data_IF_560053378418
#
_entry.id   IF_560053378418
#
_cell.length_a   1.000
_cell.length_b   1.000
_cell.length_c   1.000
_cell.angle_alpha   90.00
_cell.angle_beta   90.00
_cell.angle_gamma   90.00
#
_symmetry.space_group_name_H-M   'P 1'
#
loop_
_entity.id
_entity.type
_entity.pdbx_description
1 polymer ?
#
# COMPACT_ATOMS: atom_id res chain seq x y z
N UNK A 1 -2.66 8.11 11.57
CA UNK A 1 -1.16 8.84 10.61
C UNK A 1 -1.31 8.89 9.48
N UNK A 2 -0.74 10.00 8.99
CA UNK A 2 -0.12 10.06 7.25
C UNK A 2 1.52 10.08 7.26
N UNK A 3 2.01 9.27 6.50
CA UNK A 3 3.02 9.71 6.57
C UNK A 3 4.31 9.98 4.74
N UNK A 4 4.14 11.37 4.77
CA UNK A 4 4.77 11.23 3.31
C UNK A 4 6.15 11.31 3.28
N UNK A 5 6.17 10.24 2.24
CA UNK A 5 7.65 9.66 2.12
C UNK A 5 8.83 10.33 1.33
N UNK A 6 8.27 11.41 0.70
CA UNK A 6 9.04 12.48 0.13
C UNK A 6 9.14 13.85 0.64
N UNK A 7 9.04 13.88 2.21
CA UNK A 7 9.15 14.94 2.44
C UNK A 7 10.38 15.40 2.39
N UNK A 8 11.72 14.19 2.55
CA UNK A 8 12.90 14.22 2.66
C UNK A 8 13.83 14.15 1.45
N UNK A 9 14.54 14.96 0.87
CA UNK A 9 15.30 14.39 -0.56
C UNK A 9 15.93 13.34 -0.39
N UNK A 10 15.44 12.72 -1.52
CA UNK A 10 15.76 10.69 -1.98
C UNK A 10 15.33 10.46 -3.34
N UNK A 11 16.00 9.17 -3.83
CA UNK A 11 15.80 8.30 -4.74
C UNK A 11 14.28 8.76 -5.21
N UNK A 12 13.18 8.45 -3.88
CA UNK A 12 12.07 8.82 -4.85
C UNK A 12 11.16 9.63 -5.17
N UNK A 13 11.98 10.51 -5.45
CA UNK A 13 11.70 11.69 -6.11
C UNK A 13 11.70 11.49 -7.50
N UNK A 14 12.89 10.35 -7.75
CA UNK A 14 12.39 10.60 -9.62
C UNK A 14 11.60 9.56 -10.23
N UNK A 15 11.43 8.92 -9.03
CA UNK A 15 10.41 7.36 -9.24
C UNK A 15 9.00 8.41 -9.29
N UNK A 16 9.01 9.32 -8.56
CA UNK A 16 7.28 9.97 -8.87
C UNK A 16 7.45 10.89 -9.34
N UNK A 17 8.28 11.47 -9.90
CA UNK A 17 8.67 12.42 -10.85
C UNK A 17 8.69 11.56 -12.46
N UNK A 18 8.99 10.76 -12.82
CA UNK A 18 8.82 9.71 -13.71
C UNK A 18 7.25 9.20 -13.61
N UNK A 19 6.69 8.64 -13.18
CA UNK A 19 5.22 8.23 -12.92
C UNK A 19 4.45 9.80 -13.08
N UNK A 20 4.81 10.86 -13.24
CA UNK A 20 3.66 12.13 -13.22
C UNK A 20 4.35 12.94 -15.21
N UNK A 21 5.38 12.50 -14.91
CA UNK A 21 6.00 13.14 -16.25
C UNK A 21 5.28 12.58 -18.07
N UNK A 22 4.43 13.34 -18.83
CA UNK A 22 3.56 13.07 -19.56
C UNK A 22 4.60 11.73 -20.83
N UNK A 23 5.51 12.21 -20.80
CA UNK A 23 6.58 11.59 -21.91
C UNK A 23 6.61 10.18 -21.39
N UNK A 24 7.39 10.06 -20.34
CA UNK A 24 8.09 9.49 -19.20
C UNK A 24 6.90 8.45 -18.92
N UNK A 25 5.84 8.58 -18.33
CA UNK A 25 4.69 7.62 -18.14
C UNK A 25 4.22 6.94 -19.02
N UNK A 26 4.25 7.26 -20.14
CA UNK A 26 3.79 6.16 -21.65
C UNK A 26 4.83 5.12 -21.47
N UNK A 27 5.82 4.44 -21.12
CA UNK A 27 6.85 3.91 -20.90
C UNK A 27 6.33 2.91 -19.94
N UNK A 28 5.50 1.84 -20.21
CA UNK A 28 4.55 1.00 -19.54
C UNK A 28 5.49 -0.42 -18.41
N UNK A 29 6.92 -0.10 -19.09
CA UNK A 29 7.75 -0.95 -18.07
C UNK A 29 8.21 0.11 -17.16
N UNK A 30 8.80 1.02 -17.67
CA UNK A 30 9.37 2.19 -16.58
C UNK A 30 8.26 2.51 -15.01
N UNK A 31 7.02 2.38 -15.97
CA UNK A 31 5.75 3.40 -15.10
C UNK A 31 5.98 1.84 -13.54
N UNK A 32 5.57 0.80 -14.45
CA UNK A 32 5.72 -0.34 -13.42
C UNK A 32 6.53 -0.74 -12.18
N UNK A 33 7.77 -0.73 -13.06
CA UNK A 33 9.04 -0.79 -12.00
C UNK A 33 9.25 0.42 -10.89
N UNK A 34 8.69 1.81 -11.42
CA UNK A 34 8.71 2.63 -10.38
C UNK A 34 7.87 2.29 -9.15
N UNK A 35 6.61 2.16 -9.85
CA UNK A 35 5.52 1.58 -8.48
C UNK A 35 6.47 0.56 -7.73
N UNK A 36 6.98 -0.15 -8.40
CA UNK A 36 7.85 -1.75 -7.20
C UNK A 36 8.52 -0.93 -6.87
N UNK A 37 9.69 0.16 -7.07
CA UNK A 37 10.61 0.65 -6.23
C UNK A 37 10.08 1.21 -5.13
N UNK A 38 8.97 2.33 -5.53
CA UNK A 38 8.53 3.32 -4.55
C UNK A 38 7.61 2.08 -3.39
N UNK A 39 7.45 0.77 -4.17
CA UNK A 39 6.70 0.10 -2.69
C UNK A 39 7.80 -0.79 -1.82
N UNK A 40 8.96 -1.29 -2.75
CA UNK A 40 10.16 -1.60 -2.00
C UNK A 40 10.70 -0.61 -0.88
N UNK A 41 10.79 0.33 -1.19
CA UNK A 41 10.90 2.41 -0.53
C UNK A 41 10.06 1.80 0.72
N UNK A 42 8.82 1.85 0.46
CA UNK A 42 7.48 1.97 1.25
C UNK A 42 7.86 0.46 2.84
N UNK A 43 7.97 -0.68 1.78
CA UNK A 43 8.37 -1.93 2.95
C UNK A 43 9.14 -1.16 3.96
N UNK A 44 10.74 -1.13 3.47
CA UNK A 44 11.59 -0.59 4.07
C UNK A 44 11.17 0.54 5.25
N UNK A 45 10.45 1.46 5.10
CA UNK A 45 9.78 2.78 5.74
C UNK A 45 8.88 1.88 6.88
N UNK A 46 7.91 0.89 6.59
CA UNK A 46 6.87 0.52 7.50
C UNK A 46 7.64 -0.36 8.57
N UNK A 47 8.84 -1.39 7.70
CA UNK A 47 9.66 -2.13 8.65
C UNK A 47 9.94 -1.53 10.02
N UNK A 48 10.61 -0.49 9.53
CA UNK A 48 10.75 0.46 11.11
C UNK A 48 9.54 0.48 12.07
N UNK A 49 8.56 0.20 11.92
CA UNK A 49 7.55 0.27 12.91
C UNK A 49 7.04 -0.92 13.29
N UNK A 50 7.87 -2.27 12.91
CA UNK A 50 7.60 -3.42 13.46
C UNK A 50 8.19 -3.49 14.41
N UNK A 51 7.36 -5.16 15.23
CA UNK A 51 8.05 -5.42 16.62
C UNK A 51 9.35 -6.44 16.04
N UNK A 52 10.77 -5.79 17.19
CA UNK A 52 11.35 -6.92 16.92
C UNK A 52 12.09 -7.84 18.25
N UNK A 53 12.66 -8.50 17.95
CA UNK A 53 13.24 -9.35 19.13
C UNK A 53 14.43 -9.50 19.30
N UNK A 54 15.65 -9.98 20.24
CA UNK A 54 16.81 -10.20 19.99
C UNK A 54 16.91 -11.75 20.14
N UNK A 55 17.89 -11.71 18.57
CA UNK A 55 17.92 -13.62 18.08
C UNK A 55 19.21 -13.71 17.80
N UNK A 56 19.57 -14.96 18.59
CA UNK A 56 21.07 -15.67 18.02
C UNK A 56 21.31 -16.24 17.15
N UNK A 57 21.75 -15.61 16.14
CA UNK A 57 22.58 -15.82 15.08
C UNK A 57 23.97 -16.46 15.25
N UNK A 58 23.97 -17.81 14.52
CA UNK A 58 25.59 -18.25 14.49
C UNK A 58 25.82 -18.18 12.86
N UNK A 59 27.16 -17.16 13.23
CA UNK A 59 27.82 -16.86 11.99
C UNK A 59 29.03 -17.22 12.04
N UNK A 60 30.05 -17.19 10.55
CA UNK A 60 30.98 -18.28 10.65
C UNK A 60 32.15 -17.76 11.78
N UNK A 61 32.05 -16.57 12.17
CA UNK A 61 32.73 -16.11 13.65
C UNK A 61 32.46 -16.19 15.30
N UNK A 62 31.31 -16.97 15.03
CA UNK A 62 30.77 -17.27 16.38
C UNK A 62 29.22 -16.81 16.49
N UNK A 63 28.75 -16.74 17.58
CA UNK A 63 27.00 -16.26 17.68
C UNK A 63 27.13 -14.77 17.96
N UNK A 64 26.51 -14.35 17.27
CA UNK A 64 25.92 -13.26 16.86
C UNK A 64 24.68 -12.57 17.42
N UNK A 65 24.10 -11.70 18.24
CA UNK A 65 22.55 -11.42 18.74
C UNK A 65 22.15 -10.75 17.95
N UNK A 66 20.95 -10.17 17.32
CA UNK A 66 20.56 -9.26 16.46
C UNK A 66 19.29 -9.07 16.17
N UNK A 67 18.69 -7.85 16.38
CA UNK A 67 17.02 -7.82 16.43
C UNK A 67 16.60 -8.47 15.15
N UNK A 68 15.83 -9.19 14.91
CA UNK A 68 15.00 -9.55 14.07
C UNK A 68 13.05 -9.55 14.11
N UNK A 69 12.88 -9.05 12.64
CA UNK A 69 11.25 -9.03 13.16
C UNK A 69 10.13 -10.35 13.17
N UNK A 70 9.68 -10.25 13.96
CA UNK A 70 8.93 -11.28 14.94
C UNK A 70 7.49 -11.83 14.06
N UNK A 71 7.18 -10.64 13.35
CA UNK A 71 6.00 -11.65 12.37
C UNK A 71 6.14 -11.41 11.40
N UNK A 72 5.58 -11.89 9.92
CA UNK A 72 4.96 -10.93 8.76
C UNK A 72 3.88 -10.59 8.57
N UNK A 73 3.92 -9.60 7.69
CA UNK A 73 2.72 -8.99 7.85
C UNK A 73 1.90 -10.08 6.66
N UNK A 74 0.21 -9.56 6.14
CA UNK A 74 -0.44 -9.58 5.62
C UNK A 74 -0.56 -8.59 4.46
N UNK A 75 0.15 -8.84 2.99
CA UNK A 75 0.06 -7.93 2.03
C UNK A 75 -1.61 -7.62 0.90
N UNK A 76 -1.65 -6.80 0.94
CA UNK A 76 -3.42 -7.50 0.26
C UNK A 76 -3.15 -5.75 -0.67
N UNK A 77 -3.71 -6.12 -1.68
CA UNK A 77 -3.78 -5.32 -3.22
C UNK A 77 -4.83 -5.23 -3.76
N UNK A 78 -5.37 -4.09 -4.59
CA UNK A 78 -6.24 -3.89 -5.68
C UNK A 78 -5.98 -4.05 -6.58
N UNK A 79 -6.49 -5.38 -7.76
CA UNK A 79 -6.47 -5.76 -8.96
C UNK A 79 -6.73 -4.87 -9.08
N UNK A 80 -6.30 -4.82 -11.05
CA UNK A 80 -4.86 -5.57 -11.33
C UNK A 80 -3.62 -4.17 -10.88
N UNK A 81 -4.07 -2.75 -11.02
CA UNK A 81 -3.23 -1.84 -10.98
C UNK A 81 -2.33 -1.81 -9.69
N UNK A 82 -2.71 -2.55 -8.55
CA UNK A 82 -1.92 -2.50 -7.09
C UNK A 82 -0.83 -3.54 -7.47
N UNK A 83 -0.94 -4.37 -8.30
CA UNK A 83 0.25 -5.36 -8.48
C UNK A 83 1.40 -5.12 -8.76
N UNK A 84 2.73 -3.79 -9.12
CA UNK A 84 3.81 -4.09 -9.02
C UNK A 84 4.24 -2.96 -7.80
N UNK A 85 2.92 -2.24 -7.41
CA UNK A 85 3.24 -1.82 -5.57
C UNK A 85 3.80 -2.84 -5.22
N UNK A 86 2.77 -4.04 -5.11
CA UNK A 86 2.80 -5.02 -4.55
C UNK A 86 3.97 -6.40 -4.25
N UNK A 87 4.93 -5.99 -5.41
CA UNK A 87 5.48 -6.90 -5.92
C UNK A 87 6.46 -5.95 -5.19
N UNK A 88 6.55 -4.87 -5.47
CA UNK A 88 7.68 -3.64 -4.62
C UNK A 88 7.47 -4.09 -2.51
N UNK A 89 6.70 -4.75 -1.89
CA UNK A 89 6.25 -4.28 -0.39
C UNK A 89 6.49 -5.81 -0.70
N UNK A 90 6.25 -7.17 -1.43
CA UNK A 90 6.71 -8.02 -1.49
C UNK A 90 8.60 -8.45 -1.56
N UNK A 91 8.97 -7.46 -1.90
CA UNK A 91 10.29 -7.86 -2.08
C UNK A 91 11.22 -8.02 -1.07
N UNK A 92 10.85 -7.15 0.26
CA UNK A 92 10.97 -6.97 1.63
C UNK A 92 10.21 -7.61 2.38
N UNK A 93 9.12 -7.86 2.31
CA UNK A 93 8.46 -8.92 3.24
C UNK A 93 8.28 -10.24 2.45
N UNK A 94 9.79 -10.87 2.11
CA UNK A 94 9.36 -12.05 1.66
C UNK A 94 9.13 -13.65 1.94
N UNK A 95 8.28 -13.22 3.04
CA UNK A 95 7.89 -14.49 3.82
C UNK A 95 6.13 -14.04 3.95
N UNK A 96 5.47 -13.00 3.69
CA UNK A 96 4.58 -12.60 3.90
C UNK A 96 3.29 -13.17 3.00
N UNK A 97 2.16 -13.22 3.58
CA UNK A 97 1.06 -13.95 2.83
C UNK A 97 0.36 -12.87 2.19
N UNK A 98 -0.55 -13.02 0.88
CA UNK A 98 -1.02 -12.47 0.45
C UNK A 98 -2.06 -12.42 -0.06
N UNK A 99 -3.04 -11.53 0.04
CA UNK A 99 -4.45 -11.24 0.00
C UNK A 99 -4.91 -10.10 -1.32
N UNK A 100 -5.80 -10.70 -2.14
CA UNK A 100 -5.53 -9.82 -3.32
C UNK A 100 -7.26 -9.99 -3.98
N UNK A 101 -7.71 -8.50 -4.04
CA UNK A 101 -9.12 -8.08 -4.19
C UNK A 101 -9.15 -7.50 -5.44
N UNK A 102 -9.81 -7.82 -6.02
CA UNK A 102 -10.88 -7.33 -7.26
C UNK A 102 -11.83 -6.44 -7.01
N UNK A 103 -11.57 -5.22 -7.38
CA UNK A 103 -12.74 -4.11 -7.59
C UNK A 103 -13.13 -3.36 -8.35
N UNK A 104 -13.92 -3.02 -8.86
CA UNK A 104 -14.29 -2.04 -10.25
C UNK A 104 -15.49 -1.04 -9.88
N UNK A 105 -15.47 -0.11 -10.53
CA UNK A 105 -16.61 0.92 -10.66
C UNK A 105 -17.39 0.80 -11.46
N UNK A 106 -19.04 0.54 -10.81
CA UNK A 106 -19.92 0.30 -11.54
C UNK A 106 -20.74 1.46 -11.92
N UNK A 107 -20.48 2.07 -13.27
CA UNK A 107 -21.32 2.95 -13.56
C UNK A 107 -23.02 3.35 -13.76
N UNK A 108 -23.46 4.26 -13.62
CA UNK A 108 -24.80 4.35 -13.64
C UNK A 108 -25.22 5.08 -14.38
N UNK A 109 -26.56 5.31 -15.10
CA UNK A 109 -27.07 6.22 -16.30
C UNK A 109 -26.73 8.23 -15.52
N UNK A 110 -26.87 7.81 -14.27
CA UNK A 110 -26.87 9.04 -13.79
C UNK A 110 -25.46 10.10 -13.36
N UNK A 111 -24.78 8.68 -13.82
CA UNK A 111 -22.98 9.69 -13.56
C UNK A 111 -22.47 9.30 -12.11
N UNK A 112 -23.22 8.57 -11.36
CA UNK A 112 -23.06 7.96 -10.11
C UNK A 112 -22.07 6.70 -10.12
N UNK A 113 -21.59 6.18 -9.15
CA UNK A 113 -20.92 4.78 -9.73
C UNK A 113 -20.96 4.12 -8.16
N UNK A 114 -21.20 2.77 -8.27
CA UNK A 114 -20.33 2.05 -6.79
C UNK A 114 -19.48 1.10 -7.38
N UNK A 115 -18.69 0.96 -6.10
CA UNK A 115 -17.93 -0.10 -6.33
C UNK A 115 -18.06 -1.43 -6.06
N UNK A 116 -18.34 -2.56 -6.97
CA UNK A 116 -18.69 -4.06 -7.34
C UNK A 116 -17.05 -4.47 -6.54
N UNK A 117 -17.14 -5.56 -5.53
CA UNK A 117 -15.92 -6.40 -5.24
C UNK A 117 -16.39 -7.36 -6.29
N UNK A 118 -15.64 -7.93 -6.94
CA UNK A 118 -15.96 -9.60 -7.66
C UNK A 118 -15.22 -10.47 -6.98
N UNK A 119 -14.15 -10.39 -6.66
CA UNK A 119 -13.28 -11.71 -5.79
C UNK A 119 -12.38 -11.31 -4.79
N UNK A 120 -12.22 -11.83 -3.54
CA UNK A 120 -11.23 -11.50 -2.73
C UNK A 120 -10.56 -12.93 -2.37
N UNK A 121 -9.73 -13.44 -2.33
CA UNK A 121 -8.96 -14.14 -1.15
C UNK A 121 -8.28 -13.07 -0.58
N UNK A 122 -7.83 -13.70 0.63
CA UNK A 122 -7.34 -13.24 2.45
C UNK A 122 -7.07 -14.71 2.87
N UNK A 123 -5.79 -14.69 3.10
CA UNK A 123 -6.03 -15.36 4.36
C UNK A 123 -6.50 -14.78 5.78
N UNK A 124 -5.95 -15.47 6.64
CA UNK A 124 -6.88 -14.83 7.50
C UNK A 124 -5.73 -14.20 8.45
N UNK A 125 -6.69 -12.51 8.67
CA UNK A 125 -5.86 -11.57 9.18
C UNK A 125 -6.45 -11.65 10.49
N UNK A 126 -7.00 -11.74 11.32
CA UNK A 126 -7.12 -11.53 12.81
C UNK A 126 -5.92 -11.25 13.70
N UNK A 127 -5.93 -10.27 14.20
CA UNK A 127 -4.46 -10.15 15.06
C UNK A 127 -2.92 -9.84 13.95
N UNK A 128 -3.05 -10.22 13.15
CA UNK A 128 -1.77 -9.28 12.33
C UNK A 128 -1.76 -8.11 11.77
N UNK A 129 -0.70 -7.65 11.14
CA UNK A 129 -0.66 -6.81 10.80
C UNK A 129 -0.81 -6.92 8.97
N UNK A 130 -1.75 -5.73 8.58
CA UNK A 130 -2.09 -6.14 7.16
C UNK A 130 -1.79 -4.45 6.65
N UNK A 131 -1.12 -4.67 5.08
CA UNK A 131 -0.26 -3.93 4.56
C UNK A 131 -1.45 -3.69 3.34
N UNK A 132 -2.20 -3.06 3.23
CA UNK A 132 -3.35 -2.68 1.55
C UNK A 132 -2.35 -1.67 0.79
N UNK A 133 -2.35 -1.90 -0.39
CA UNK A 133 -2.14 -1.00 -1.04
C UNK A 133 -2.76 -0.93 -2.19
N UNK A 134 -2.74 0.74 -2.61
CA UNK A 134 -3.60 0.63 -4.08
C UNK A 134 -2.82 1.73 -4.60
N UNK A 135 -2.06 2.20 -5.70
CA UNK A 135 -1.02 2.54 -6.05
C UNK A 135 -1.51 4.25 -6.62
N UNK A 136 -3.16 4.29 -6.92
CA UNK A 136 -3.63 5.41 -6.56
C UNK A 136 -4.95 5.96 -5.68
N UNK A 137 -4.65 6.79 -4.67
CA UNK A 137 -5.55 6.67 -3.26
C UNK A 137 -5.81 8.18 -4.29
N UNK A 138 -7.14 8.49 -5.36
CA UNK A 138 -7.54 9.01 -5.65
C UNK A 138 -8.82 9.11 -4.94
N UNK A 139 -9.94 8.99 -5.14
CA UNK A 139 -11.30 9.23 -3.94
C UNK A 139 -11.55 8.74 -2.31
N UNK A 140 -10.68 7.68 -2.14
CA UNK A 140 -10.64 6.78 -1.34
C UNK A 140 -11.46 5.78 -1.35
N UNK A 141 -12.53 5.76 -1.82
CA UNK A 141 -13.68 5.20 -1.88
C UNK A 141 -13.59 3.13 -1.84
N UNK A 142 -12.68 3.35 -3.77
CA UNK A 142 -11.81 1.66 -3.48
C UNK A 142 -11.35 1.33 -2.26
N UNK A 143 -10.47 1.92 -1.67
CA UNK A 143 -9.86 1.30 -0.67
C UNK A 143 -10.86 1.34 0.40
N UNK A 144 -11.51 2.23 1.21
CA UNK A 144 -12.33 1.99 2.13
C UNK A 144 -12.98 0.65 2.07
N UNK A 145 -13.81 0.37 0.73
CA UNK A 145 -14.74 -1.15 0.70
C UNK A 145 -13.89 -1.63 0.48
N UNK A 146 -12.98 -1.63 -0.12
CA UNK A 146 -11.53 -3.55 -0.34
C UNK A 146 -11.37 -3.90 1.64
N UNK A 147 -10.98 -2.33 2.22
CA UNK A 147 -10.97 -2.75 3.60
C UNK A 147 -11.68 -2.97 4.52
N UNK A 148 -13.46 -2.74 4.13
CA UNK A 148 -14.17 -3.46 4.47
C UNK A 148 -14.71 -4.91 4.96
N UNK A 149 -14.31 -5.09 3.09
CA UNK A 149 -14.67 -7.00 2.94
C UNK A 149 -13.10 -7.41 3.61
N UNK A 150 -12.25 -6.97 3.39
CA UNK A 150 -11.21 -8.05 4.08
C UNK A 150 -11.51 -8.27 5.49
N UNK A 151 -12.51 -7.36 6.33
CA UNK A 151 -12.70 -7.61 7.65
C UNK A 151 -13.68 -9.13 7.85
N UNK A 152 -13.85 -9.16 7.06
CA UNK A 152 -14.47 -10.97 6.69
C UNK A 152 -13.40 -11.71 7.11
N UNK A 153 -12.64 -11.54 7.02
CA UNK A 153 -11.22 -12.30 7.11
C UNK A 153 -10.71 -12.44 8.46
N UNK A 154 -10.85 -11.62 9.38
CA UNK A 154 -10.97 -11.06 10.67
C UNK A 154 -10.55 -9.37 11.04
N UNK A 155 -10.36 -8.97 12.29
CA UNK A 155 -10.00 -8.09 12.30
C UNK A 155 -8.39 -8.05 12.46
N UNK A 156 -7.74 -7.26 11.60
CA UNK A 156 -5.82 -6.95 11.87
C UNK A 156 -6.02 -6.18 12.72
N UNK A 157 -4.34 -6.78 13.81
CA UNK A 157 -4.22 -5.53 14.85
C UNK A 157 -3.49 -4.47 14.23
N UNK A 158 -3.33 -3.97 13.34
CA UNK A 158 -2.80 -2.94 13.19
C UNK A 158 -3.02 -3.04 11.27
N UNK A 159 -2.94 -1.80 10.60
CA UNK A 159 -3.60 -1.55 8.71
C UNK A 159 -2.54 -0.46 8.74
N UNK A 160 -1.10 -0.61 7.38
CA UNK A 160 -0.77 0.23 6.78
C UNK A 160 -1.87 0.35 5.44
N UNK A 161 -1.80 1.38 4.79
CA UNK A 161 -2.13 1.75 3.87
C UNK A 161 -1.09 2.54 2.77
N UNK A 162 -0.78 2.04 1.88
CA UNK A 162 0.08 2.37 1.32
C UNK A 162 -0.34 2.63 -0.23
N UNK A 163 0.54 3.67 -0.79
CA UNK A 163 -0.21 4.66 -1.99
C UNK A 163 0.99 5.06 -2.76
N UNK A 164 1.37 4.86 -3.84
CA UNK A 164 2.08 6.10 -4.57
C UNK A 164 2.19 7.10 -4.91
N UNK A 165 0.41 7.80 -5.35
CA UNK A 165 0.20 9.02 -5.34
C UNK A 165 -1.43 9.28 -4.36
N UNK A 166 -1.26 9.90 -3.71
CA UNK A 166 -2.75 10.39 -3.09
C UNK A 166 -2.75 11.86 -3.31
N UNK A 167 -4.63 11.85 -3.23
CA UNK A 167 -5.09 13.15 -3.29
C UNK A 167 -5.11 13.22 -1.97
N UNK A 168 -5.24 14.96 -1.58
CA UNK A 168 -5.45 15.26 -0.10
C UNK A 168 -7.23 14.56 0.46
N UNK A 169 -7.92 14.68 -0.98
CA UNK A 169 -9.62 14.28 -0.39
C UNK A 169 -9.45 12.80 -0.21
N UNK A 170 -8.69 12.00 -1.00
CA UNK A 170 -8.60 11.01 -1.18
C UNK A 170 -7.99 10.43 0.48
N UNK A 171 -7.08 10.66 0.77
CA UNK A 171 -6.21 10.88 2.44
C UNK A 171 -7.64 11.30 3.70
N UNK A 172 -8.21 12.14 3.28
CA UNK A 172 -9.46 12.55 4.24
C UNK A 172 -10.68 11.80 4.05
N UNK A 173 -10.80 11.15 2.70
CA UNK A 173 -12.37 10.42 3.01
C UNK A 173 -11.73 8.99 3.60
N UNK A 174 -10.27 8.25 3.56
CA UNK A 174 -10.10 7.35 4.27
C UNK A 174 -9.93 7.52 5.42
N UNK A 175 -9.32 8.75 6.09
CA UNK A 175 -9.05 8.85 7.52
C UNK A 175 -10.85 9.34 8.09
N UNK A 176 -12.03 9.24 7.22
CA UNK A 176 -13.06 9.58 7.66
C UNK A 176 -13.85 8.81 8.42
N UNK A 177 -13.23 7.38 7.50
CA UNK A 177 -14.13 5.80 6.72
C UNK A 177 -13.70 4.89 7.66
N UNK A 178 -11.94 5.04 7.88
CA UNK A 178 -11.56 3.75 8.75
C UNK A 178 -11.11 3.83 9.84
N UNK A 179 -10.82 3.20 10.94
CA UNK A 179 -10.48 3.38 11.93
C UNK A 179 -9.31 4.18 12.10
N UNK A 180 -9.12 5.05 13.41
CA UNK A 180 -8.13 5.90 13.83
C UNK A 180 -6.83 5.60 13.70
N UNK A 181 -6.21 4.50 14.41
CA UNK A 181 -5.36 4.02 14.61
C UNK A 181 -4.62 3.37 12.73
N UNK A 182 -5.03 3.51 11.53
CA UNK A 182 -4.44 3.14 10.53
C UNK A 182 -3.50 4.17 10.47
N UNK A 183 -2.62 3.93 9.80
CA UNK A 183 -1.30 4.16 9.60
C UNK A 183 -1.02 4.48 7.37
N UNK A 184 -1.41 5.59 6.67
CA UNK A 184 -1.17 6.09 5.78
C UNK A 184 -0.07 6.29 5.33
N UNK A 185 0.68 4.89 4.41
CA UNK A 185 2.19 5.41 3.61
C UNK A 185 1.65 5.83 1.93
N UNK A 186 2.25 7.33 1.54
CA UNK A 186 2.06 7.87 0.58
C UNK A 186 3.51 8.13 0.23
N UNK A 187 3.95 7.97 -1.32
CA UNK A 187 5.22 8.33 -1.99
C UNK A 187 4.88 10.26 -1.93
N UNK A 188 3.70 10.53 -3.03
CA UNK A 188 3.60 11.82 -2.78
C UNK A 188 2.06 12.09 -2.42
N UNK A 189 1.71 13.72 -2.19
CA UNK A 189 0.21 14.21 -2.03
C UNK A 189 -0.43 14.85 -3.24
N UNK A 190 -1.04 14.76 -4.05
CA UNK A 190 -1.58 16.01 -5.03
C UNK A 190 -2.46 16.75 -4.46
N UNK A 191 -2.96 18.24 -4.56
CA UNK A 191 -4.11 19.26 -3.55
C UNK A 191 -5.17 18.66 -4.30
N UNK A 192 -5.11 18.83 -5.22
CA UNK A 192 -6.44 18.45 -6.51
C UNK A 192 -6.51 17.50 -7.16
N UNK A 193 -7.81 16.68 -7.35
CA UNK A 193 -8.30 15.93 -8.19
C UNK A 193 -8.89 16.37 -9.77
N UNK A 194 -8.57 15.93 -10.61
CA UNK A 194 -9.26 16.32 -12.27
C UNK A 194 -10.37 16.12 -11.90
N UNK A 195 -11.13 16.80 -12.64
CA UNK A 195 -12.61 16.07 -12.98
C UNK A 195 -12.58 14.75 -13.21
N UNK A 196 -11.76 13.93 -13.89
CA UNK A 196 -11.48 12.38 -14.05
C UNK A 196 -10.85 11.59 -12.87
N UNK A 197 -10.81 12.19 -11.55
CA UNK A 197 -9.75 11.61 -10.42
C UNK A 197 -9.00 11.06 -10.99
N UNK A 198 -7.76 11.53 -11.51
CA UNK A 198 -6.79 10.93 -12.26
C UNK A 198 -5.51 12.56 -11.85
#
# INVERSE_FOLDING_TARGET
MVNILSTSNSLLHHFVAELRDVEIQNDRMRFRRNLERIGEIAAYEISKTMIFENTDVTTPLGIATVPLMQSQPVLGTILRAGLPLHQGLLNYFDQADNAFISAYRRHHKDGSFDIHLQYLSSPPIAGRILILSDPMLATGQSLVETYKAMLESGQPAHTHVVAAIASRQGIEYVKANLPDDLTIWVAAVDEELTAQSY
#
